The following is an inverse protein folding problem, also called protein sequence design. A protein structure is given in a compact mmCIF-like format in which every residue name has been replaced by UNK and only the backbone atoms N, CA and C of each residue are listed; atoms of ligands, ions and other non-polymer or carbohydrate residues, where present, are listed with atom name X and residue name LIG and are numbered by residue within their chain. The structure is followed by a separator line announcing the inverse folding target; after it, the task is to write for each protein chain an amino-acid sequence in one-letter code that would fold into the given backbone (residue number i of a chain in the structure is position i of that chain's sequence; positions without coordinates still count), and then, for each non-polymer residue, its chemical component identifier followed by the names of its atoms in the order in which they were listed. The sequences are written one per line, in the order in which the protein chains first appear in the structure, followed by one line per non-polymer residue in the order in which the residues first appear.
data_IF_562912015032
#
_entry.id   IF_562912015032
#
_cell.length_a   1.000
_cell.length_b   1.000
_cell.length_c   1.000
_cell.angle_alpha   90.00
_cell.angle_beta   90.00
_cell.angle_gamma   90.00
#
_symmetry.space_group_name_H-M   'P 1'
#
loop_
_entity.id
_entity.type
_entity.pdbx_description
1 polymer ?
#
# COMPACT_ATOMS: atom_id res chain seq x y z
N UNK A 1 -8.05 22.63 5.11
CA UNK A 1 -8.31 22.52 6.20
C UNK A 1 -7.64 23.91 6.40
N UNK A 2 -7.87 24.95 7.38
CA UNK A 2 -7.77 26.02 7.63
C UNK A 2 -7.14 26.61 9.12
N UNK A 3 -5.94 27.43 7.86
CA UNK A 3 -5.16 28.45 8.93
C UNK A 3 -5.55 29.36 9.60
N UNK A 4 -6.32 30.05 10.37
CA UNK A 4 -6.95 31.46 10.83
C UNK A 4 -6.14 32.22 11.58
N UNK A 5 -5.88 33.23 11.72
CA UNK A 5 -5.33 34.05 12.90
C UNK A 5 -6.34 34.64 13.42
N UNK A 6 -6.21 35.15 14.95
CA UNK A 6 -7.42 35.52 15.07
C UNK A 6 -6.80 36.27 16.66
N UNK A 7 -6.53 37.58 16.68
CA UNK A 7 -5.86 38.55 17.59
C UNK A 7 -6.14 38.14 19.10
N UNK A 8 -7.46 37.85 19.50
CA UNK A 8 -8.24 37.67 20.53
C UNK A 8 -7.98 36.22 21.35
N UNK A 9 -7.36 35.43 20.39
CA UNK A 9 -7.39 33.76 20.34
C UNK A 9 -6.36 32.84 19.92
N UNK A 10 -5.39 34.11 19.54
CA UNK A 10 -3.92 33.10 18.71
C UNK A 10 -4.49 32.60 17.23
N UNK A 11 -3.36 31.50 17.39
CA UNK A 11 -3.31 31.08 16.07
C UNK A 11 -4.67 29.59 15.59
N UNK A 12 -5.39 29.62 14.99
CA UNK A 12 -6.33 28.38 14.83
C UNK A 12 -5.54 27.15 13.81
N UNK A 13 -5.00 26.15 13.95
CA UNK A 13 -4.38 25.21 13.37
C UNK A 13 -5.30 23.92 13.45
N UNK A 14 -5.68 23.69 12.05
CA UNK A 14 -6.58 22.12 12.57
C UNK A 14 -7.85 21.98 13.54
N UNK A 15 -8.43 23.27 13.66
CA UNK A 15 -9.58 23.12 14.26
C UNK A 15 -9.15 24.21 15.85
N UNK A 16 -7.63 23.67 16.27
CA UNK A 16 -6.76 23.85 17.70
C UNK A 16 -6.83 25.15 18.14
N UNK A 17 -6.72 25.60 19.18
CA UNK A 17 -6.17 27.16 19.00
C UNK A 17 -5.24 27.03 19.62
N UNK A 18 -4.26 27.64 19.12
CA UNK A 18 -2.73 28.07 19.80
C UNK A 18 -2.09 29.41 20.06
N UNK A 19 -2.18 29.98 21.62
CA UNK A 19 -1.83 30.91 21.91
C UNK A 19 -0.35 31.54 21.64
N UNK A 20 0.75 30.50 21.44
CA UNK A 20 2.06 30.50 21.31
C UNK A 20 2.16 29.46 19.87
N UNK A 21 3.24 30.66 18.97
CA UNK A 21 3.97 29.94 17.95
C UNK A 21 4.96 28.69 18.35
N UNK A 22 4.50 27.41 17.92
CA UNK A 22 5.12 26.39 17.59
C UNK A 22 6.92 26.20 17.68
N UNK A 23 7.27 26.90 16.14
CA UNK A 23 8.98 27.13 16.15
C UNK A 23 9.66 28.20 16.81
N UNK A 24 8.59 29.02 17.42
CA UNK A 24 9.97 30.36 18.25
C UNK A 24 9.10 30.31 19.79
N UNK A 25 8.37 29.61 20.17
CA UNK A 25 7.48 29.85 21.41
C UNK A 25 6.94 31.18 21.94
N UNK A 26 7.28 32.31 21.02
CA UNK A 26 6.15 33.71 21.49
C UNK A 26 4.70 33.74 21.00
N UNK A 27 4.49 34.42 21.41
CA UNK A 27 2.72 34.89 21.53
C UNK A 27 2.75 35.53 20.18
N UNK A 28 1.39 34.69 19.24
CA UNK A 28 1.36 35.50 17.96
C UNK A 28 0.80 36.64 17.57
N UNK A 29 1.60 37.26 16.81
CA UNK A 29 1.20 38.51 16.06
C UNK A 29 0.94 38.31 14.19
N UNK A 30 0.61 39.53 13.87
CA UNK A 30 0.50 39.12 12.12
C UNK A 30 1.24 38.83 11.09
N UNK A 31 2.50 39.10 11.93
CA UNK A 31 3.54 38.74 10.51
C UNK A 31 3.96 37.57 10.88
N UNK A 32 4.27 36.92 12.28
CA UNK A 32 4.29 35.33 12.52
C UNK A 32 3.53 34.69 12.34
N UNK A 33 1.98 34.65 11.87
CA UNK A 33 0.92 34.22 11.41
C UNK A 33 0.67 34.32 10.43
N UNK A 34 0.79 35.13 9.27
CA UNK A 34 1.14 35.14 8.17
C UNK A 34 1.97 34.64 7.40
N UNK A 35 3.30 34.69 8.15
CA UNK A 35 4.36 33.99 7.60
C UNK A 35 4.50 32.55 7.91
N UNK A 36 3.19 31.67 8.79
CA UNK A 36 3.29 30.52 9.47
C UNK A 36 2.19 30.04 8.28
N UNK A 37 1.23 30.69 8.02
CA UNK A 37 -0.39 30.60 7.12
C UNK A 37 0.80 30.31 5.78
N UNK A 38 1.05 31.26 5.38
CA UNK A 38 1.78 30.85 3.62
C UNK A 38 2.88 29.90 3.76
N UNK A 39 3.21 29.26 4.93
CA UNK A 39 4.19 28.35 5.24
C UNK A 39 3.88 27.08 5.29
N UNK A 40 2.38 27.36 6.28
CA UNK A 40 2.25 26.05 6.43
C UNK A 40 1.19 24.65 5.09
N UNK A 41 2.62 23.56 5.70
CA UNK A 41 1.39 22.50 5.08
C UNK A 41 1.50 21.00 5.98
N UNK A 42 0.19 20.81 6.06
CA UNK A 42 -0.24 19.74 6.87
C UNK A 42 0.64 18.62 7.13
N UNK A 43 0.62 18.27 8.06
CA UNK A 43 1.81 17.33 8.40
C UNK A 43 1.77 16.23 7.14
N UNK A 44 0.36 15.76 7.16
CA UNK A 44 -0.27 14.46 6.83
C UNK A 44 -0.10 15.06 5.00
N UNK A 45 0.02 15.90 4.33
CA UNK A 45 0.13 16.64 3.06
C UNK A 45 1.74 16.75 2.47
N UNK A 46 2.48 16.05 3.55
CA UNK A 46 4.31 16.64 3.21
C UNK A 46 4.34 15.20 2.47
N UNK A 47 5.69 15.49 1.43
CA UNK A 47 6.21 14.42 1.01
C UNK A 47 6.47 13.20 1.71
N UNK A 48 7.09 13.86 2.76
CA UNK A 48 7.66 12.40 3.88
C UNK A 48 6.91 11.38 4.11
N UNK A 49 5.28 12.39 4.90
CA UNK A 49 3.71 11.18 5.23
C UNK A 49 3.49 10.33 3.64
N UNK A 50 3.53 11.04 2.95
CA UNK A 50 2.63 10.75 1.26
C UNK A 50 3.99 9.45 1.39
N UNK A 51 5.12 9.52 1.58
CA UNK A 51 6.24 8.61 1.17
C UNK A 51 5.67 7.25 2.12
N UNK A 52 6.14 7.37 3.66
CA UNK A 52 5.20 6.62 4.56
C UNK A 52 4.30 5.84 4.42
N UNK A 53 3.17 6.52 4.16
CA UNK A 53 2.00 5.81 3.73
C UNK A 53 1.83 4.92 2.36
N UNK A 54 2.78 5.12 1.28
CA UNK A 54 2.84 4.57 0.29
C UNK A 54 3.74 3.09 0.41
N UNK A 55 4.15 3.46 1.41
CA UNK A 55 5.62 2.22 2.13
C UNK A 55 5.03 1.33 2.75
N UNK A 56 3.43 1.64 3.42
CA UNK A 56 2.55 0.75 4.38
C UNK A 56 1.83 0.02 3.70
N UNK A 57 0.97 1.21 2.40
CA UNK A 57 0.30 0.40 1.52
C UNK A 57 0.97 -0.89 0.12
N UNK A 58 2.47 -0.52 0.30
CA UNK A 58 2.86 -1.46 -0.94
C UNK A 58 3.20 -2.79 0.27
N UNK A 59 3.46 -2.92 1.72
CA UNK A 59 3.28 -3.62 2.81
C UNK A 59 2.22 -4.70 2.66
N UNK A 60 1.01 -3.82 2.58
CA UNK A 60 -0.19 -4.41 2.83
C UNK A 60 -0.36 -5.31 1.84
N UNK A 61 -0.38 -4.76 0.31
CA UNK A 61 -0.58 -5.30 -1.03
C UNK A 61 0.78 -6.84 -0.76
N UNK A 62 1.99 -6.79 -0.84
CA UNK A 62 2.84 -8.20 -0.23
C UNK A 62 2.18 -9.27 0.96
N UNK A 63 1.73 -8.29 1.99
CA UNK A 63 1.08 -9.02 2.85
C UNK A 63 0.29 -10.22 2.21
N UNK A 64 -1.11 -9.02 1.86
CA UNK A 64 -2.18 -10.23 1.26
C UNK A 64 -2.20 -10.89 0.07
N UNK A 65 -0.80 -10.65 -0.79
CA UNK A 65 -0.09 -11.57 -2.06
C UNK A 65 0.38 -13.05 -1.13
N UNK A 66 1.30 -12.88 -0.49
CA UNK A 66 1.61 -13.67 0.43
C UNK A 66 1.10 -14.37 1.27
N UNK A 67 0.24 -13.94 1.70
CA UNK A 67 -1.48 -14.52 2.79
C UNK A 67 -2.11 -15.54 1.31
N UNK A 68 -2.27 -15.04 0.45
CA UNK A 68 -3.41 -16.12 -0.40
C UNK A 68 -2.41 -16.84 -1.07
N UNK A 69 -0.89 -16.76 -1.20
CA UNK A 69 -0.12 -17.71 -2.17
C UNK A 69 -0.04 -18.58 -0.91
N UNK A 70 0.19 -18.39 0.30
CA UNK A 70 0.46 -19.27 1.32
C UNK A 70 -0.96 -20.43 1.58
N UNK A 71 -2.33 -19.84 1.52
CA UNK A 71 -3.23 -20.63 1.59
C UNK A 71 -3.53 -21.28 0.47
N UNK A 72 -2.98 -20.78 -0.95
CA UNK A 72 -3.27 -21.92 -2.16
C UNK A 72 -1.72 -22.41 -2.23
N UNK A 73 -1.04 -23.12 -1.06
CA UNK A 73 0.29 -23.50 -1.78
C UNK A 73 -0.10 -25.49 -1.74
N UNK A 74 -0.87 -25.82 -0.94
CA UNK A 74 -1.40 -27.02 -1.06
C UNK A 74 -1.88 -27.63 -2.75
N UNK A 75 -2.44 -26.55 -3.13
CA UNK A 75 -2.69 -26.72 -4.50
C UNK A 75 -1.66 -27.14 -5.57
N UNK A 76 -0.71 -26.52 -4.89
CA UNK A 76 0.85 -26.83 -6.17
C UNK A 76 1.45 -28.24 -5.54
N UNK A 77 1.58 -28.46 -4.51
CA UNK A 77 2.26 -29.42 -3.60
C UNK A 77 1.61 -30.91 -4.03
N UNK A 78 -0.10 -30.73 -4.04
CA UNK A 78 -0.97 -31.93 -4.97
C UNK A 78 -0.71 -32.00 -6.34
N UNK A 79 -0.57 -31.28 -7.00
CA UNK A 79 -0.51 -31.14 -8.56
C UNK A 79 1.05 -31.81 -8.71
N UNK A 80 2.06 -31.23 -7.74
CA UNK A 80 3.87 -31.83 -7.62
C UNK A 80 3.62 -33.30 -7.52
N UNK A 81 2.83 -33.98 -6.13
CA UNK A 81 2.49 -35.13 -6.01
C UNK A 81 2.25 -36.11 -7.22
N UNK A 82 1.15 -35.44 -7.84
CA UNK A 82 0.30 -36.33 -9.12
C UNK A 82 1.37 -36.45 -10.55
N UNK A 83 2.06 -35.08 -10.33
CA UNK A 83 3.17 -35.55 -11.37
C UNK A 83 4.37 -36.62 -11.09
N UNK A 84 5.19 -36.64 -9.56
CA UNK A 84 5.62 -38.01 -9.50
C UNK A 84 5.03 -39.27 -9.78
N UNK A 85 3.79 -39.28 -9.17
CA UNK A 85 3.19 -40.05 -9.11
C UNK A 85 2.81 -40.85 -10.82
N UNK A 86 2.61 -39.77 -11.20
CA UNK A 86 2.36 -40.53 -12.61
C UNK A 86 4.14 -40.91 -13.55
N UNK A 87 5.23 -40.18 -13.10
CA UNK A 87 6.39 -40.53 -13.46
C UNK A 87 6.50 -41.85 -13.02
N UNK A 88 6.32 -42.51 -11.62
CA UNK A 88 6.41 -43.75 -11.10
C UNK A 88 5.64 -45.00 -12.11
N UNK A 89 4.40 -44.42 -12.75
CA UNK A 89 3.69 -45.45 -13.54
C UNK A 89 4.34 -45.60 -14.72
N UNK A 90 4.68 -44.41 -15.04
CA UNK A 90 5.44 -44.65 -16.39
C UNK A 90 4.39 -44.43 -17.81
N UNK A 91 3.20 -43.87 -17.31
CA UNK A 91 2.29 -43.60 -18.22
C UNK A 91 2.27 -42.08 -18.82
N UNK A 92 2.71 -41.85 -20.27
CA UNK A 92 2.92 -40.92 -20.89
C UNK A 92 1.87 -40.10 -21.03
N UNK A 93 0.51 -40.44 -20.61
CA UNK A 93 -0.79 -39.54 -20.53
C UNK A 93 -1.33 -39.23 -19.45
N UNK A 94 -1.25 -39.63 -18.39
CA UNK A 94 -0.93 -39.30 -17.04
C UNK A 94 -0.32 -38.77 -16.88
N UNK A 95 0.79 -38.39 -17.42
CA UNK A 95 2.18 -37.34 -17.11
C UNK A 95 2.58 -36.13 -18.00
N UNK A 96 1.31 -36.07 -18.95
CA UNK A 96 1.12 -35.29 -19.90
C UNK A 96 -0.02 -33.87 -18.95
N UNK A 97 -1.07 -34.66 -18.35
CA UNK A 97 -2.04 -34.22 -17.41
C UNK A 97 -1.59 -33.20 -16.21
N UNK A 98 -0.79 -34.38 -16.02
CA UNK A 98 -0.35 -33.77 -14.73
C UNK A 98 0.64 -32.85 -14.59
N UNK A 99 1.25 -32.49 -15.97
CA UNK A 99 2.17 -31.37 -16.20
C UNK A 99 1.30 -30.26 -16.52
N UNK A 100 0.54 -30.39 -17.31
CA UNK A 100 -0.27 -29.19 -17.99
C UNK A 100 -0.93 -28.43 -16.48
N UNK A 101 -1.44 -29.92 -15.29
CA UNK A 101 -2.15 -29.20 -13.91
C UNK A 101 -1.53 -28.70 -13.64
N UNK A 102 -0.14 -28.85 -13.55
CA UNK A 102 1.01 -28.23 -12.26
C UNK A 102 1.32 -26.85 -13.04
N UNK A 103 1.38 -26.75 -14.32
CA UNK A 103 1.58 -25.50 -15.01
C UNK A 103 0.30 -24.62 -14.91
N UNK A 104 -0.97 -25.45 -14.84
CA UNK A 104 -2.01 -24.42 -14.37
C UNK A 104 -2.13 -23.47 -13.14
N UNK A 105 -1.50 -24.43 -12.31
CA UNK A 105 -1.60 -23.70 -11.36
C UNK A 105 -0.58 -22.93 -10.76
N UNK A 106 1.09 -23.22 -11.57
CA UNK A 106 2.05 -22.27 -11.19
C UNK A 106 1.71 -21.11 -12.12
N UNK A 107 0.77 -20.87 -13.61
CA UNK A 107 0.74 -19.98 -14.32
C UNK A 107 -0.72 -18.85 -13.13
N UNK A 108 -1.47 -19.06 -12.37
CA UNK A 108 -2.48 -18.66 -11.91
C UNK A 108 -1.63 -17.73 -10.27
N UNK A 109 -0.13 -18.48 -9.74
CA UNK A 109 0.51 -17.63 -8.67
C UNK A 109 1.18 -16.70 -9.55
N UNK A 110 1.82 -17.17 -10.85
CA UNK A 110 2.76 -15.98 -11.30
C UNK A 110 1.87 -14.53 -11.89
N UNK A 111 0.31 -14.87 -12.01
CA UNK A 111 -0.17 -13.76 -12.87
C UNK A 111 -1.37 -12.96 -11.62
N UNK A 112 -0.75 -13.57 -10.27
CA UNK A 112 -1.16 -13.02 -8.93
C UNK A 112 0.13 -11.94 -8.58
N UNK A 113 1.34 -12.32 -8.66
CA UNK A 113 2.18 -12.26 -8.61
C UNK A 113 2.39 -10.38 -9.61
N UNK A 114 2.23 -10.74 -10.96
CA UNK A 114 2.46 -9.94 -11.97
C UNK A 114 1.33 -8.61 -11.42
N UNK A 115 0.11 -9.11 -10.92
CA UNK A 115 -0.66 -8.13 -10.44
C UNK A 115 -0.40 -7.09 -8.97
N UNK A 116 0.19 -7.89 -8.11
CA UNK A 116 1.30 -7.58 -7.68
C UNK A 116 2.10 -6.07 -7.50
N UNK A 117 2.86 -6.60 -8.45
CA UNK A 117 3.85 -5.89 -9.50
C UNK A 117 3.75 -4.93 -10.35
N UNK A 118 1.77 -5.21 -11.08
CA UNK A 118 1.60 -3.47 -11.57
C UNK A 118 0.80 -2.50 -10.24
N UNK A 119 0.34 -3.19 -8.95
CA UNK A 119 -0.72 -2.32 -8.17
C UNK A 119 0.83 -1.86 -7.60
N UNK A 120 2.21 -2.19 -6.83
CA UNK A 120 3.22 -1.58 -6.55
C UNK A 120 3.07 -0.42 -7.15
N UNK A 121 3.41 -0.47 -8.73
CA UNK A 121 3.58 0.49 -9.39
C UNK A 121 2.67 1.82 -9.71
N UNK A 122 1.58 1.36 -9.74
CA UNK A 122 0.33 2.15 -9.39
C UNK A 122 0.49 3.24 -8.30
N UNK A 123 0.72 2.68 -7.09
CA UNK A 123 0.94 3.00 -6.08
C UNK A 123 1.81 4.09 -5.79
N UNK A 124 3.52 4.37 -6.36
CA UNK A 124 4.30 4.88 -7.03
C UNK A 124 3.76 6.13 -7.73
N UNK A 125 3.05 6.16 -8.38
CA UNK A 125 2.19 7.23 -9.44
C UNK A 125 1.32 8.22 -8.27
N UNK A 126 0.72 7.26 -7.26
CA UNK A 126 -0.09 8.65 -6.62
C UNK A 126 0.66 9.26 -5.57
N UNK A 127 0.14 11.18 -5.91
CA UNK A 127 0.62 11.73 -5.59
C UNK A 127 -0.25 12.69 -4.13
N UNK A 128 -1.44 12.20 -3.92
CA UNK A 128 -1.89 12.68 -2.77
C UNK A 128 -2.20 11.67 -1.65
N UNK A 129 -2.18 11.88 -0.20
CA UNK A 129 -2.91 10.81 0.74
C UNK A 129 -4.65 10.39 0.42
N UNK A 130 -5.38 10.91 -0.40
CA UNK A 130 -6.33 10.90 -0.68
C UNK A 130 -6.81 9.63 -1.54
N UNK A 131 -5.75 9.86 -2.39
CA UNK A 131 -5.34 9.21 -4.33
C UNK A 131 -5.45 7.26 -3.42
N UNK A 132 -3.69 7.65 -2.04
CA UNK A 132 -3.76 6.29 -1.39
C UNK A 132 -4.93 5.76 -0.68
N UNK A 133 -5.73 6.66 0.33
CA UNK A 133 -5.91 6.06 1.19
C UNK A 133 -7.49 5.12 0.38
N UNK A 134 -7.62 5.75 -1.12
CA UNK A 134 -8.74 5.43 -2.09
C UNK A 134 -8.33 4.05 -2.90
N UNK A 135 -7.07 3.89 -2.72
CA UNK A 135 -6.81 2.56 -3.45
C UNK A 135 -6.38 1.52 -2.66
N UNK A 136 -7.23 0.43 -3.74
CA UNK A 136 -7.60 -0.72 -3.16
C UNK A 136 -7.32 -2.31 -3.93
N UNK A 137 -6.57 -2.84 -3.36
CA UNK A 137 -6.00 -4.24 -3.93
C UNK A 137 -6.43 -5.36 -3.04
N UNK A 138 -7.18 -6.56 -3.94
CA UNK A 138 -7.81 -7.83 -3.59
C UNK A 138 -6.69 -8.68 -4.19
N UNK A 139 -5.98 -9.86 -3.36
CA UNK A 139 -5.22 -10.79 -3.68
C UNK A 139 -6.18 -11.99 -3.79
N UNK A 140 -6.43 -13.08 -5.31
CA UNK A 140 -7.27 -13.43 -5.30
C UNK A 140 -6.45 -14.98 -6.97
N UNK A 141 -7.00 -15.65 -6.86
CA UNK A 141 -6.36 -16.74 -7.58
C UNK A 141 -7.29 -17.40 -8.25
#
# INVERSE_FOLDING_TARGET
MSCEYFADKGMKIEGNYWLVHPQTGEAWDEESAAAFIAGYQPPHLSEEAIAARKDELVDEIKRAVYACLEAQQWRVTKAQEHLLAAELSRDDAQQQEAKTSLQAELAKREALRQKSDEAELEVAELTSIEAIDAFSFTAEL
#
